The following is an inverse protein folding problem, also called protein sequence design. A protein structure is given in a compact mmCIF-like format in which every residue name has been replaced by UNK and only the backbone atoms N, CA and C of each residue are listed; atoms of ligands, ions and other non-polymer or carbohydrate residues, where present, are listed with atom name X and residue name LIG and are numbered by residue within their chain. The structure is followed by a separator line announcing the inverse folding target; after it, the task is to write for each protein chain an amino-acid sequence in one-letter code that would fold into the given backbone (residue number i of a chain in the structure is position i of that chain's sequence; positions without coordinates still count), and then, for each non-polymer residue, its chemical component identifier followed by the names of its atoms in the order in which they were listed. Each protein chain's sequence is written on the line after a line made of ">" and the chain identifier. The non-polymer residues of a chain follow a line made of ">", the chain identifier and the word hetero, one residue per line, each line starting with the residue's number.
data_IF_250408306441
#
_entry.id   IF_250408306441
#
_cell.length_a   1.000
_cell.length_b   1.000
_cell.length_c   1.000
_cell.angle_alpha   90.00
_cell.angle_beta   90.00
_cell.angle_gamma   90.00
#
_symmetry.space_group_name_H-M   'P 1'
#
loop_
_entity.id
_entity.type
_entity.pdbx_description
1 polymer ?
#
# COMPACT_ATOMS: atom_id res chain seq x y z
N UNK A 1 -14.19 13.54 7.84
CA UNK A 1 -14.56 12.06 7.17
C UNK A 1 -14.12 11.64 6.30
N UNK A 2 -13.17 10.55 6.37
CA UNK A 2 -12.21 9.39 5.79
C UNK A 2 -12.67 8.74 4.70
N UNK A 3 -14.08 8.05 4.62
CA UNK A 3 -14.36 7.52 3.87
C UNK A 3 -14.14 7.76 2.28
N UNK A 4 -13.73 9.67 1.84
CA UNK A 4 -13.88 9.96 0.56
C UNK A 4 -12.63 9.10 -0.21
N UNK A 5 -11.52 8.65 0.56
CA UNK A 5 -10.53 8.11 0.18
C UNK A 5 -10.62 7.03 -0.64
N UNK A 6 -11.81 6.20 -0.55
CA UNK A 6 -12.34 4.57 -1.08
C UNK A 6 -12.54 5.04 -2.28
N UNK A 7 -11.79 4.02 -3.08
CA UNK A 7 -11.74 3.83 -4.27
C UNK A 7 -10.60 4.84 -5.14
N UNK A 8 -9.99 5.31 -4.12
CA UNK A 8 -8.82 5.93 -4.75
C UNK A 8 -7.58 5.66 -5.01
N UNK A 9 -6.47 5.66 -5.54
CA UNK A 9 -5.49 5.01 -5.76
C UNK A 9 -4.39 5.96 -5.68
N UNK A 10 -3.47 5.35 -4.68
CA UNK A 10 -2.27 5.78 -3.58
C UNK A 10 -1.21 5.57 -4.38
N UNK A 11 -0.11 6.19 -4.32
CA UNK A 11 1.15 5.78 -4.53
C UNK A 11 1.55 6.06 -3.00
N UNK A 12 2.63 4.78 -2.89
CA UNK A 12 3.16 4.43 -1.48
C UNK A 12 4.70 3.69 -1.81
N UNK A 13 5.05 3.74 -0.67
CA UNK A 13 6.26 3.14 -0.81
C UNK A 13 5.81 1.67 0.17
N UNK A 14 6.21 0.29 -0.31
CA UNK A 14 5.89 -1.10 0.22
C UNK A 14 6.64 -0.79 1.67
N UNK A 15 6.09 -1.34 2.35
CA UNK A 15 7.11 -2.40 3.42
C UNK A 15 6.59 -3.69 3.98
N UNK A 16 7.50 -4.43 4.06
CA UNK A 16 6.69 -5.82 4.89
C UNK A 16 7.53 -5.69 5.90
N UNK A 17 5.94 -5.86 7.12
CA UNK A 17 6.41 -6.61 8.54
C UNK A 17 5.93 -7.90 8.89
N UNK A 18 6.17 -8.22 9.76
CA UNK A 18 5.82 -9.38 10.30
C UNK A 18 4.06 -9.64 10.18
N UNK A 19 3.40 -8.94 10.43
CA UNK A 19 2.08 -8.69 10.38
C UNK A 19 1.42 -8.55 8.59
N UNK A 20 2.40 -8.17 7.96
CA UNK A 20 1.71 -7.79 6.18
C UNK A 20 2.28 -7.01 5.50
N UNK A 21 1.92 -6.80 4.60
CA UNK A 21 2.40 -5.33 3.77
C UNK A 21 1.72 -3.63 3.97
N UNK A 22 2.62 -2.92 4.44
CA UNK A 22 2.09 -1.46 4.95
C UNK A 22 2.49 -0.84 3.27
N UNK A 23 1.36 0.38 3.10
CA UNK A 23 2.12 1.33 2.14
C UNK A 23 2.34 2.17 2.70
N UNK A 24 3.50 3.19 2.71
CA UNK A 24 3.54 4.49 2.97
C UNK A 24 3.30 5.65 2.14
N UNK A 25 2.47 6.19 1.93
CA UNK A 25 1.93 6.91 1.49
C UNK A 25 3.00 8.29 0.58
N UNK A 26 3.59 8.22 -0.51
CA UNK A 26 4.49 8.95 -1.05
C UNK A 26 4.02 10.14 -0.79
N UNK A 27 3.00 10.78 -0.78
CA UNK A 27 2.60 12.53 -0.56
C UNK A 27 1.86 12.54 1.02
N UNK A 28 1.66 13.50 1.61
CA UNK A 28 1.14 13.27 3.13
C UNK A 28 -0.10 12.59 3.12
N UNK A 29 -0.25 12.07 3.86
CA UNK A 29 -1.70 10.93 3.74
C UNK A 29 -1.56 10.05 5.26
N UNK A 30 -2.33 8.68 4.72
CA UNK A 30 -2.85 7.43 5.90
C UNK A 30 -2.03 6.41 5.64
N UNK A 31 -1.02 6.07 6.30
CA UNK A 31 -0.58 4.75 5.76
C UNK A 31 -1.99 3.59 5.81
N UNK A 32 -0.96 2.90 4.65
CA UNK A 32 -2.50 1.75 4.09
C UNK A 32 -1.80 0.23 4.76
N UNK A 33 -2.55 -0.42 5.20
CA UNK A 33 -2.77 -2.10 4.92
C UNK A 33 -2.66 -2.75 3.96
N UNK A 34 -2.26 -3.05 3.31
CA UNK A 34 -2.06 -3.79 2.10
C UNK A 34 -2.49 -5.44 1.58
N UNK A 35 -3.26 -5.47 1.11
CA UNK A 35 -4.00 -6.92 1.30
C UNK A 35 -3.47 -8.09 0.97
N UNK A 36 -2.51 -8.98 1.46
CA UNK A 36 -2.01 -10.18 1.39
C UNK A 36 -2.34 -10.70 -0.11
N UNK A 37 -3.43 -10.93 -0.11
CA UNK A 37 -4.26 -11.26 -1.31
C UNK A 37 -3.81 -10.80 -2.79
N UNK A 38 -3.34 -9.46 -2.80
CA UNK A 38 -3.02 -8.44 -3.90
C UNK A 38 -1.26 -8.90 -3.96
N UNK A 39 -0.65 -8.88 -3.10
CA UNK A 39 1.03 -8.81 -3.42
C UNK A 39 1.29 -10.20 -3.70
N UNK A 40 1.73 -9.81 -4.62
CA UNK A 40 2.83 -11.10 -5.57
C UNK A 40 3.65 -11.81 -4.68
N UNK A 41 3.94 -13.14 -4.66
CA UNK A 41 4.67 -14.00 -3.82
C UNK A 41 6.54 -13.28 -3.86
N UNK A 42 6.74 -12.59 -5.01
CA UNK A 42 8.10 -12.24 -4.77
C UNK A 42 8.21 -10.88 -3.69
N UNK A 43 9.50 -10.64 -3.06
CA UNK A 43 9.95 -9.81 -1.59
C UNK A 43 9.77 -8.18 -2.84
N UNK A 44 8.71 -7.37 -2.24
CA UNK A 44 8.48 -6.20 -2.81
C UNK A 44 8.70 -5.41 -1.96
N UNK A 45 9.28 -5.32 -1.00
CA UNK A 45 9.86 -4.22 0.54
C UNK A 45 10.54 -3.56 -0.30
N UNK A 46 10.48 -2.65 0.25
CA UNK A 46 11.11 -1.12 -0.38
C UNK A 46 10.69 -0.50 -1.93
N UNK A 47 9.61 -1.79 -2.29
CA UNK A 47 9.29 -0.78 -3.79
C UNK A 47 8.33 0.07 -3.85
N UNK A 48 8.22 1.00 -4.79
CA UNK A 48 7.72 2.27 -4.84
C UNK A 48 6.02 1.48 -5.64
N UNK A 49 4.63 1.93 -5.01
CA UNK A 49 3.74 0.84 -6.19
C UNK A 49 2.57 1.88 -5.72
N UNK A 50 1.24 1.25 -6.80
CA UNK A 50 -0.18 2.12 -6.63
C UNK A 50 -0.78 1.00 -5.44
N UNK A 51 -1.57 2.17 -4.93
CA UNK A 51 -2.84 1.02 -4.19
C UNK A 51 -3.75 2.03 -4.15
N UNK A 52 -5.01 0.78 -4.48
CA UNK A 52 -6.38 1.42 -4.15
C UNK A 52 -6.88 0.76 -3.29
N UNK A 53 -7.53 2.10 -2.52
CA UNK A 53 -8.02 2.08 -1.04
C UNK A 53 -9.14 1.45 -1.35
N UNK A 54 -9.84 0.68 -0.26
CA UNK A 54 -11.00 -0.34 -0.41
C UNK A 54 -11.24 -0.51 0.35
N UNK A 55 -11.01 -0.45 1.32
CA UNK A 55 -11.57 -0.15 2.96
C UNK A 55 -11.20 0.84 3.76
N UNK A 56 -11.68 1.48 4.60
CA UNK A 56 -11.63 2.60 5.68
C UNK A 56 -12.00 2.58 7.17
N UNK A 57 -11.34 1.65 7.81
CA UNK A 57 -12.46 1.20 9.70
C UNK A 57 -11.92 2.68 10.28
N UNK A 58 -12.12 2.68 11.49
CA UNK A 58 -11.57 3.81 12.68
C UNK A 58 -10.08 3.23 12.94
N UNK A 59 -9.75 2.05 12.98
CA UNK A 59 -8.63 1.63 12.97
C UNK A 59 -7.16 1.58 12.19
N UNK A 60 -7.71 1.21 10.36
CA UNK A 60 -7.18 1.41 9.66
C UNK A 60 -7.60 1.65 8.50
N UNK A 61 -6.64 1.83 7.26
CA UNK A 61 -6.96 2.15 5.68
C UNK A 61 -6.47 1.29 5.02
N UNK A 62 -7.40 0.22 4.58
CA UNK A 62 -7.08 -0.76 3.93
C UNK A 62 -7.02 -0.63 2.40
N UNK A 63 -6.00 -1.75 1.16
CA UNK A 63 -6.15 -1.21 -0.07
C UNK A 63 -5.35 -2.62 -0.32
N UNK A 64 -5.89 -2.46 -2.14
CA UNK A 64 -5.03 -3.61 -2.24
C UNK A 64 -4.18 -2.80 -3.43
N UNK A 65 -2.80 -3.80 -3.39
CA UNK A 65 -2.14 -3.58 -4.98
C UNK A 65 -2.25 -3.56 -5.84
N UNK A 66 -2.38 -2.35 -6.90
CA UNK A 66 -2.59 -2.37 -8.31
C UNK A 66 -1.61 -3.24 -9.42
N UNK A 67 -0.61 -2.13 -8.89
CA UNK A 67 0.97 -2.15 -9.46
C UNK A 67 2.09 -1.79 -8.83
N UNK A 68 3.26 -2.59 -9.34
CA UNK A 68 4.22 -2.07 -8.69
C UNK A 68 5.23 -0.97 -9.22
N UNK A 69 5.91 0.17 -9.45
CA UNK A 69 6.51 1.19 -10.20
C UNK A 69 7.44 1.25 -10.22
N UNK A 70 8.74 1.06 -9.25
CA UNK A 70 10.37 0.99 -9.13
C UNK A 70 10.17 0.28 -7.80
N UNK A 71 11.28 -0.51 -8.12
CA UNK A 71 11.97 -1.06 -7.23
C UNK A 71 13.53 -0.65 -6.99
N UNK A 72 14.13 -0.57 -5.62
CA UNK A 72 15.65 -0.21 -5.61
C UNK A 72 16.30 -1.20 -5.84
N UNK A 73 17.04 -0.99 -7.51
CA UNK A 73 18.00 -1.40 -7.48
C UNK A 73 18.77 -2.20 -6.38
N UNK A 74 18.89 -3.52 -6.13
CA UNK A 74 20.15 -3.60 -5.53
C UNK A 74 21.37 -3.77 -6.25
N UNK A 75 22.00 -2.76 -5.91
CA UNK A 75 23.71 -2.33 -6.69
C UNK A 75 24.45 -2.90 -5.68
#
# INVERSE_FOLDING_TARGET
>A
MKRHLIGKRVEVYIVKSSSGYYGYPVKHGPVVVISSRSTPYREISGCKGVVKITDISSRAVRGELISVLECPQNT
#
